data_IF_675004654100
#
_entry.id   IF_675004654100
#
_cell.length_a   1.000
_cell.length_b   1.000
_cell.length_c   1.000
_cell.angle_alpha   90.00
_cell.angle_beta   90.00
_cell.angle_gamma   90.00
#
_symmetry.space_group_name_H-M   'P 1'
#
loop_
_entity.id
_entity.type
_entity.pdbx_description
1 polymer ?
#
# COMPACT_ATOMS: atom_id res chain seq x y z
N UNK A 1 -40.81 -43.50 -11.07
CA UNK A 1 -40.02 -43.17 -9.78
C UNK A 1 -38.93 -42.81 -9.60
N UNK A 2 -38.52 -42.42 -10.64
CA UNK A 2 -37.29 -41.16 -10.49
C UNK A 2 -38.01 -39.51 -10.06
N UNK A 3 -38.93 -39.47 -10.62
CA UNK A 3 -39.24 -38.15 -11.16
C UNK A 3 -40.06 -37.60 -9.48
N UNK A 4 -40.51 -38.97 -9.10
CA UNK A 4 -41.43 -38.05 -7.75
C UNK A 4 -40.23 -37.71 -6.55
N UNK A 5 -38.98 -38.43 -6.42
CA UNK A 5 -38.20 -38.35 -5.74
C UNK A 5 -37.99 -36.44 -5.55
N UNK A 6 -37.42 -36.51 -6.56
CA UNK A 6 -37.08 -34.77 -7.25
C UNK A 6 -37.81 -33.67 -6.65
N UNK A 7 -39.42 -34.07 -7.10
CA UNK A 7 -40.19 -33.02 -6.88
C UNK A 7 -40.54 -32.89 -4.98
N UNK A 8 -40.17 -34.41 -4.03
CA UNK A 8 -40.52 -34.06 -2.56
C UNK A 8 -38.90 -33.51 -2.27
N UNK A 9 -38.03 -33.11 -2.68
CA UNK A 9 -36.65 -32.58 -2.22
C UNK A 9 -36.66 -31.25 -2.23
N UNK A 10 -38.03 -30.69 -3.65
CA UNK A 10 -37.87 -29.42 -3.78
C UNK A 10 -38.89 -28.56 -2.81
N UNK A 11 -39.73 -29.65 -2.79
CA UNK A 11 -40.90 -29.47 -1.96
C UNK A 11 -40.53 -28.92 -0.26
N UNK A 12 -39.52 -30.15 0.50
CA UNK A 12 -38.52 -29.61 1.73
C UNK A 12 -38.22 -28.33 1.57
N UNK A 13 -37.11 -28.07 0.18
CA UNK A 13 -36.60 -26.70 0.22
C UNK A 13 -37.27 -25.74 0.52
N UNK A 14 -38.29 -25.73 -0.51
CA UNK A 14 -39.50 -24.36 -0.31
C UNK A 14 -39.92 -24.34 1.09
N UNK A 15 -40.29 -25.29 1.66
CA UNK A 15 -40.71 -25.38 3.50
C UNK A 15 -39.79 -24.90 3.90
N UNK A 16 -38.64 -24.99 4.07
CA UNK A 16 -37.29 -24.71 4.73
C UNK A 16 -37.19 -23.29 4.74
N UNK A 17 -37.25 -23.04 3.30
CA UNK A 17 -37.76 -21.34 3.11
C UNK A 17 -38.56 -20.55 3.55
N UNK A 18 -39.91 -21.02 3.12
CA UNK A 18 -40.86 -20.17 4.20
C UNK A 18 -40.85 -20.66 5.78
N UNK A 19 -40.29 -21.73 6.56
CA UNK A 19 -40.00 -21.50 7.88
C UNK A 19 -39.43 -20.03 8.49
N UNK A 20 -38.07 -20.03 7.49
CA UNK A 20 -37.08 -19.22 7.95
C UNK A 20 -37.38 -17.61 7.89
N UNK A 21 -38.42 -17.72 6.41
CA UNK A 21 -38.70 -16.06 6.22
C UNK A 21 -40.02 -15.96 7.23
N UNK A 22 -40.69 -16.93 8.04
CA UNK A 22 -41.52 -16.44 8.83
C UNK A 22 -41.25 -16.24 10.60
N UNK A 23 -39.69 -16.94 10.99
CA UNK A 23 -39.66 -16.34 11.76
C UNK A 23 -39.03 -14.63 11.95
N UNK A 24 -39.07 -14.12 10.85
CA UNK A 24 -38.27 -12.99 10.50
C UNK A 24 -39.12 -11.95 10.96
N UNK A 25 -40.67 -12.23 11.09
CA UNK A 25 -42.04 -10.99 11.13
C UNK A 25 -42.44 -11.19 12.11
N UNK A 26 -41.78 -10.95 14.06
CA UNK A 26 -42.65 -10.34 15.14
C UNK A 26 -41.71 -9.46 15.69
N UNK A 27 -42.22 -8.13 15.67
CA UNK A 27 -41.82 -7.37 16.61
C UNK A 27 -41.82 -7.23 17.87
N UNK A 28 -41.29 -7.18 19.06
CA UNK A 28 -41.75 -7.01 20.42
C UNK A 28 -41.23 -5.90 20.83
N UNK A 29 -42.54 -5.41 21.23
CA UNK A 29 -42.74 -3.94 21.61
C UNK A 29 -41.68 -3.78 23.49
N UNK A 30 -41.16 -2.42 23.46
CA UNK A 30 -40.41 -2.21 24.89
C UNK A 30 -39.98 -0.85 24.53
N UNK A 31 -41.12 0.13 25.04
CA UNK A 31 -40.92 1.70 25.58
C UNK A 31 -39.81 1.73 26.18
N UNK A 32 -38.31 2.99 25.87
CA UNK A 32 -37.98 3.48 27.11
C UNK A 32 -37.69 5.03 26.67
N UNK A 33 -38.00 5.22 27.61
CA UNK A 33 -38.13 7.06 27.53
C UNK A 33 -37.06 7.96 26.87
N UNK A 34 -37.05 8.98 26.48
CA UNK A 34 -36.25 9.63 26.16
C UNK A 34 -35.88 10.64 26.76
N UNK A 35 -34.45 11.47 27.24
CA UNK A 35 -34.26 12.63 27.91
C UNK A 35 -34.11 13.60 26.77
N UNK A 36 -34.64 14.79 26.89
CA UNK A 36 -34.14 16.22 26.41
C UNK A 36 -32.95 16.50 26.21
N UNK A 37 -32.94 16.87 25.06
CA UNK A 37 -32.20 18.20 24.61
C UNK A 37 -31.20 19.24 24.73
N UNK A 38 -30.34 18.79 25.50
CA UNK A 38 -29.62 20.87 25.20
C UNK A 38 -29.49 21.64 24.51
N UNK A 39 -29.85 23.01 24.64
CA UNK A 39 -29.90 23.44 23.77
C UNK A 39 -28.85 24.46 23.05
N UNK A 40 -28.53 24.60 21.90
CA UNK A 40 -27.40 25.35 20.87
C UNK A 40 -26.81 26.91 21.53
N UNK A 41 -25.88 27.19 21.80
CA UNK A 41 -26.16 28.48 21.75
C UNK A 41 -25.82 29.46 21.07
N UNK A 42 -26.39 30.51 20.75
CA UNK A 42 -26.62 31.80 19.56
C UNK A 42 -25.00 31.95 19.08
N UNK A 43 -25.03 32.77 17.73
CA UNK A 43 -23.42 33.35 16.84
C UNK A 43 -23.02 34.44 17.43
N UNK A 44 -21.95 34.17 17.70
CA UNK A 44 -20.88 35.27 18.36
C UNK A 44 -20.44 36.36 17.04
N UNK A 45 -20.59 37.49 17.35
CA UNK A 45 -20.42 38.49 15.89
C UNK A 45 -19.07 37.99 15.23
N UNK A 46 -18.91 37.89 13.74
CA UNK A 46 -17.81 37.99 13.00
C UNK A 46 -16.91 39.37 13.27
N UNK A 47 -15.55 39.95 14.36
CA UNK A 47 -14.93 40.55 13.95
C UNK A 47 -14.12 40.41 12.47
N UNK A 48 -13.79 42.02 12.40
CA UNK A 48 -13.36 41.89 10.96
C UNK A 48 -11.67 42.62 11.84
N UNK A 49 -10.63 41.35 10.87
CA UNK A 49 -9.20 40.97 10.92
C UNK A 49 -8.93 41.67 10.12
N UNK A 50 -7.79 42.93 10.33
CA UNK A 50 -6.91 43.56 9.00
C UNK A 50 -6.08 42.51 9.02
N UNK A 51 -5.26 42.74 7.97
CA UNK A 51 -4.00 41.91 7.06
C UNK A 51 -3.05 42.39 8.16
N UNK A 52 -2.44 41.00 8.51
CA UNK A 52 -0.87 41.56 9.00
C UNK A 52 0.03 40.88 8.17
N UNK A 53 1.34 41.86 7.83
CA UNK A 53 2.42 41.73 6.81
C UNK A 53 3.12 40.23 7.24
N UNK A 54 2.85 39.59 6.21
CA UNK A 54 3.63 38.27 6.00
C UNK A 54 4.90 38.63 6.14
N UNK A 55 5.71 37.72 7.20
CA UNK A 55 7.17 37.60 7.58
C UNK A 55 7.64 36.27 7.00
N UNK A 56 7.86 35.77 6.45
CA UNK A 56 9.11 34.87 5.93
C UNK A 56 8.65 33.62 6.20
N UNK A 57 7.71 32.73 5.22
CA UNK A 57 7.65 31.11 5.39
C UNK A 57 8.40 30.46 4.37
N UNK A 58 9.44 29.84 5.03
CA UNK A 58 10.31 29.08 5.02
C UNK A 58 9.77 27.75 5.24
N UNK A 59 8.09 27.39 5.91
CA UNK A 59 8.07 26.18 6.21
C UNK A 59 6.53 25.52 5.86
N UNK A 60 6.79 24.39 5.00
CA UNK A 60 5.70 23.76 4.78
C UNK A 60 4.88 23.83 5.65
N UNK A 61 3.31 23.72 4.93
CA UNK A 61 2.12 23.57 5.89
C UNK A 61 2.07 22.22 6.33
N UNK A 62 1.42 21.94 7.44
CA UNK A 62 1.54 20.64 7.83
C UNK A 62 0.52 20.49 6.91
N UNK A 63 0.13 19.00 6.69
CA UNK A 63 -0.97 18.17 6.17
C UNK A 63 -1.09 17.46 7.47
N UNK A 64 -2.42 17.68 7.90
CA UNK A 64 -2.99 16.80 8.75
C UNK A 64 -3.66 15.83 8.56
N UNK A 65 -3.16 15.11 7.36
CA UNK A 65 -3.02 13.88 7.25
C UNK A 65 -2.15 13.32 6.89
N UNK A 66 -0.79 13.52 7.02
CA UNK A 66 0.44 13.03 7.15
C UNK A 66 1.65 13.38 8.78
N UNK A 67 0.91 13.96 9.41
CA UNK A 67 1.19 13.71 11.03
C UNK A 67 1.56 12.21 11.63
N UNK A 68 1.11 10.98 11.00
CA UNK A 68 1.12 9.64 10.93
C UNK A 68 2.36 8.91 10.06
N UNK A 69 2.86 9.80 9.26
CA UNK A 69 4.14 9.01 8.42
C UNK A 69 5.37 9.73 9.10
N UNK A 70 6.63 8.43 9.92
CA UNK A 70 7.46 9.52 10.62
C UNK A 70 8.41 9.49 9.65
N UNK A 71 8.99 10.13 9.01
CA UNK A 71 10.29 10.74 8.03
C UNK A 71 10.63 9.38 8.16
N UNK A 72 10.37 8.83 7.02
CA UNK A 72 11.37 7.72 6.45
C UNK A 72 12.56 7.77 6.42
N UNK A 73 13.35 8.67 6.10
CA UNK A 73 14.93 8.63 6.44
C UNK A 73 15.35 8.90 8.24
N UNK A 74 16.05 7.37 8.24
CA UNK A 74 16.50 7.02 9.51
C UNK A 74 17.83 8.23 9.23
N UNK A 75 17.94 8.73 10.87
CA UNK A 75 19.28 9.45 10.71
C UNK A 75 20.38 8.92 10.46
N UNK A 76 21.59 9.31 9.48
CA UNK A 76 22.65 8.73 9.49
C UNK A 76 23.44 8.25 10.69
N UNK A 77 23.92 6.50 10.67
CA UNK A 77 24.45 5.98 11.35
C UNK A 77 25.51 6.54 11.57
N UNK A 78 25.89 6.59 13.26
CA UNK A 78 27.84 7.12 13.21
C UNK A 78 28.12 6.07 12.60
N UNK A 79 29.74 6.73 12.38
CA UNK A 79 30.69 6.12 12.17
C UNK A 79 31.13 4.54 12.12
N UNK A 80 30.81 3.95 10.79
CA UNK A 80 30.99 2.58 11.12
C UNK A 80 31.71 1.61 12.67
N UNK A 81 31.82 0.99 13.15
CA UNK A 81 32.48 0.00 14.28
C UNK A 81 33.48 -0.84 13.31
N UNK A 82 34.81 -0.70 13.85
CA UNK A 82 35.32 -2.12 12.80
C UNK A 82 34.94 -3.01 12.36
N UNK A 83 34.82 -3.79 11.02
CA UNK A 83 34.44 -5.31 10.88
C UNK A 83 34.77 -6.31 11.39
N UNK A 84 33.97 -7.27 12.43
CA UNK A 84 34.21 -8.68 13.15
C UNK A 84 34.84 -9.25 12.17
N UNK A 85 36.03 -9.93 11.80
CA UNK A 85 36.43 -10.70 10.97
C UNK A 85 36.62 -11.62 11.71
N UNK A 86 35.71 -12.98 11.24
CA UNK A 86 35.65 -14.57 12.46
C UNK A 86 36.97 -15.37 12.35
N UNK A 87 38.16 -14.79 13.27
CA UNK A 87 38.67 -15.97 13.70
C UNK A 87 38.78 -17.31 13.96
N UNK A 88 39.41 -18.31 13.33
CA UNK A 88 39.74 -19.23 13.15
C UNK A 88 39.05 -20.16 14.16
N UNK A 89 37.86 -20.96 13.43
CA UNK A 89 36.73 -21.65 14.05
C UNK A 89 35.79 -22.43 13.37
N UNK A 90 35.66 -23.56 13.33
CA UNK A 90 34.03 -24.10 12.93
C UNK A 90 33.06 -23.51 12.18
N UNK A 91 33.05 -23.29 11.29
CA UNK A 91 32.66 -22.36 10.32
C UNK A 91 30.47 -22.59 10.41
N UNK A 92 30.28 -22.21 11.78
CA UNK A 92 28.77 -22.62 11.92
C UNK A 92 27.73 -22.06 10.68
N UNK A 93 27.09 -23.06 10.11
CA UNK A 93 26.58 -23.03 8.84
C UNK A 93 25.13 -21.96 8.93
N UNK A 94 25.19 -21.25 9.67
CA UNK A 94 24.00 -20.08 10.02
C UNK A 94 24.03 -18.69 9.36
N UNK A 95 23.51 -18.24 8.47
CA UNK A 95 23.51 -17.12 7.60
C UNK A 95 22.51 -16.07 8.97
N UNK A 96 23.48 -15.12 9.35
CA UNK A 96 23.50 -14.21 10.06
C UNK A 96 23.03 -12.64 9.03
N UNK A 97 23.23 -12.83 7.77
CA UNK A 97 23.44 -11.64 6.82
C UNK A 97 21.91 -11.00 6.89
N UNK A 98 20.81 -11.27 7.29
CA UNK A 98 19.26 -10.56 7.54
C UNK A 98 19.61 -10.28 8.72
N UNK A 99 20.17 -10.79 9.97
CA UNK A 99 19.68 -10.00 11.09
C UNK A 99 20.93 -9.15 11.80
N UNK A 100 19.91 -8.17 12.30
CA UNK A 100 21.02 -6.82 13.14
C UNK A 100 20.95 -7.27 14.34
N UNK A 101 21.84 -6.52 14.91
CA UNK A 101 21.94 -6.17 16.46
C UNK A 101 21.03 -5.22 17.07
N UNK A 102 19.43 -5.62 18.00
CA UNK A 102 18.55 -5.07 18.04
C UNK A 102 18.71 -3.92 19.17
N UNK A 103 20.07 -3.87 20.20
CA UNK A 103 20.42 -3.28 20.88
C UNK A 103 20.25 -1.55 20.66
N UNK A 104 19.99 -0.88 21.62
CA UNK A 104 20.01 0.59 21.24
C UNK A 104 21.36 1.31 21.68
N UNK A 105 22.39 0.77 22.83
CA UNK A 105 23.29 1.07 23.07
C UNK A 105 24.59 0.14 22.23
N UNK A 106 24.30 -0.25 21.92
CA UNK A 106 25.45 -1.04 20.60
C UNK A 106 25.58 -0.70 19.50
N UNK A 107 26.76 -0.11 19.77
CA UNK A 107 28.07 0.14 18.35
C UNK A 107 27.53 -0.41 17.20
N UNK A 108 27.30 -1.84 17.18
CA UNK A 108 26.76 -2.48 15.93
C UNK A 108 24.99 -2.46 15.46
N UNK A 109 24.78 -1.70 16.36
CA UNK A 109 23.55 -1.75 16.50
C UNK A 109 22.95 -1.55 14.91
N UNK A 110 22.13 -2.49 14.07
CA UNK A 110 21.24 -1.89 12.93
C UNK A 110 22.66 -2.50 11.61
N UNK A 111 23.29 -3.08 11.87
CA UNK A 111 24.64 -2.99 10.64
C UNK A 111 24.32 -4.19 9.98
N UNK A 112 24.08 -4.56 9.25
CA UNK A 112 23.59 -6.38 8.49
C UNK A 112 24.84 -6.53 7.49
N UNK A 113 24.96 -8.03 8.32
CA UNK A 113 26.55 -8.39 7.51
C UNK A 113 27.42 -7.97 7.86
N UNK A 114 27.98 -7.32 9.11
CA UNK A 114 28.75 -6.85 9.59
C UNK A 114 29.93 -8.09 10.55
N UNK A 115 28.88 -9.23 10.64
CA UNK A 115 29.81 -10.50 11.53
C UNK A 115 29.84 -10.29 12.55
N UNK A 116 29.13 -9.47 13.23
CA UNK A 116 29.09 -9.13 14.81
C UNK A 116 28.04 -10.13 15.30
N UNK A 117 27.26 -11.02 14.73
CA UNK A 117 26.21 -11.96 15.02
C UNK A 117 26.92 -13.10 15.18
N UNK A 118 26.36 -14.06 15.93
CA UNK A 118 26.59 -15.59 15.80
C UNK A 118 25.71 -16.12 16.80
N UNK A 119 25.39 -17.26 15.56
CA UNK A 119 23.82 -18.07 16.02
C UNK A 119 24.97 -19.09 17.71
N UNK A 120 23.68 -18.50 18.84
CA UNK A 120 23.41 -19.57 20.10
C UNK A 120 23.28 -20.81 20.47
N UNK A 121 22.53 -21.49 19.66
CA UNK A 121 21.21 -22.27 20.08
C UNK A 121 19.95 -22.15 19.44
N UNK A 122 19.50 -22.96 20.39
CA UNK A 122 17.62 -22.80 20.55
C UNK A 122 17.63 -22.97 21.97
N UNK A 123 17.03 -21.90 22.39
CA UNK A 123 16.81 -21.75 23.79
C UNK A 123 15.36 -22.83 23.89
N UNK A 124 15.66 -23.49 24.91
CA UNK A 124 14.53 -24.09 25.74
C UNK A 124 14.09 -25.39 24.77
N UNK A 125 15.23 -26.00 23.66
CA UNK A 125 14.56 -26.96 22.26
C UNK A 125 13.89 -26.16 21.47
N UNK A 126 13.64 -24.98 22.04
CA UNK A 126 12.21 -24.01 20.52
C UNK A 126 12.79 -24.39 19.13
N UNK A 127 12.10 -23.80 17.93
CA UNK A 127 12.00 -24.32 17.08
C UNK A 127 13.23 -22.23 16.33
N UNK A 128 12.58 -21.62 17.27
CA UNK A 128 13.47 -20.35 17.06
C UNK A 128 15.11 -20.49 17.40
N UNK A 129 16.08 -20.01 16.55
CA UNK A 129 17.28 -19.49 17.16
C UNK A 129 17.59 -17.90 18.17
N UNK A 130 18.23 -18.72 19.01
CA UNK A 130 18.75 -17.02 19.85
C UNK A 130 20.16 -16.91 19.03
N UNK A 131 20.82 -15.70 18.83
CA UNK A 131 21.42 -15.16 18.11
C UNK A 131 22.45 -14.09 19.34
N UNK A 132 23.73 -14.29 19.87
CA UNK A 132 24.45 -13.33 20.06
C UNK A 132 25.02 -12.15 19.60
N UNK A 133 25.00 -10.96 19.94
CA UNK A 133 25.92 -9.82 19.54
C UNK A 133 27.34 -10.15 20.22
N UNK A 134 28.58 -9.86 19.39
CA UNK A 134 29.90 -10.04 19.72
C UNK A 134 30.57 -8.83 20.00
N UNK A 135 29.59 -7.95 19.92
CA UNK A 135 29.83 -6.45 20.28
C UNK A 135 29.62 -6.44 22.05
N UNK A 136 28.34 -6.16 22.05
CA UNK A 136 27.23 -5.71 23.73
C UNK A 136 27.01 -7.23 23.80
N UNK A 137 27.67 -8.13 23.70
CA UNK A 137 27.34 -9.78 24.51
C UNK A 137 25.81 -9.43 24.70
N UNK A 138 24.95 -9.16 23.91
CA UNK A 138 23.58 -9.33 24.05
C UNK A 138 22.87 -10.57 23.30
N UNK A 139 21.72 -11.26 24.28
CA UNK A 139 21.27 -12.30 23.62
C UNK A 139 19.86 -11.70 23.03
N UNK A 140 19.38 -12.32 22.14
CA UNK A 140 17.98 -11.83 21.25
C UNK A 140 17.68 -13.13 20.49
N UNK A 141 16.31 -13.54 20.16
CA UNK A 141 15.83 -14.13 19.26
C UNK A 141 15.54 -13.58 18.00
N UNK A 142 15.76 -14.56 17.05
CA UNK A 142 15.71 -14.40 15.37
C UNK A 142 14.65 -14.02 15.01
N UNK A 143 13.43 -13.91 16.08
CA UNK A 143 12.29 -13.57 15.55
C UNK A 143 11.82 -12.18 16.17
N UNK A 144 12.52 -11.25 17.44
CA UNK A 144 12.44 -10.28 17.56
C UNK A 144 12.02 -8.85 16.79
N UNK A 145 11.34 -8.44 16.87
CA UNK A 145 11.19 -7.33 16.21
C UNK A 145 10.31 -8.12 14.82
N UNK A 146 9.54 -8.94 14.82
CA UNK A 146 8.94 -10.13 14.12
C UNK A 146 7.40 -9.95 14.65
N UNK A 147 6.19 -10.26 13.55
CA UNK A 147 5.16 -10.72 14.22
C UNK A 147 5.31 -12.22 14.72
N UNK A 148 5.80 -12.77 14.92
CA UNK A 148 6.35 -14.45 15.29
C UNK A 148 6.78 -14.39 16.76
N UNK A 149 7.43 -12.99 17.16
CA UNK A 149 7.68 -13.03 18.53
C UNK A 149 6.67 -12.74 19.87
N UNK A 150 7.47 -13.45 20.48
CA UNK A 150 6.49 -13.61 21.62
C UNK A 150 5.16 -14.84 21.45
N UNK A 151 5.25 -15.33 20.23
CA UNK A 151 3.73 -16.12 20.03
C UNK A 151 4.04 -17.34 20.29
N UNK A 152 3.03 -18.03 20.87
CA UNK A 152 2.57 -19.82 21.51
C UNK A 152 2.00 -20.22 20.11
N UNK A 153 1.78 -19.99 19.30
CA UNK A 153 1.31 -20.64 18.34
C UNK A 153 2.12 -20.91 17.38
N UNK A 154 1.80 -22.02 16.17
CA UNK A 154 2.76 -21.95 14.80
C UNK A 154 2.96 -20.82 13.97
N UNK A 155 4.52 -20.90 13.84
CA UNK A 155 4.64 -20.31 12.54
C UNK A 155 3.70 -19.72 11.48
N UNK A 156 4.16 -21.19 11.26
CA UNK A 156 3.11 -21.70 9.69
C UNK A 156 1.82 -21.35 9.92
N UNK A 157 1.05 -21.41 10.75
CA UNK A 157 -0.41 -21.24 11.00
C UNK A 157 -0.48 -19.88 11.29
N UNK A 158 0.24 -18.47 11.51
CA UNK A 158 0.15 -17.46 10.79
C UNK A 158 0.67 -16.95 9.26
N UNK A 159 1.30 -17.54 9.17
CA UNK A 159 1.91 -17.74 7.50
C UNK A 159 0.76 -17.40 6.77
N UNK A 160 -0.20 -18.62 6.63
CA UNK A 160 -1.23 -19.44 5.98
C UNK A 160 -2.39 -18.30 6.18
N UNK A 161 -2.61 -17.97 7.83
CA UNK A 161 -3.43 -16.86 8.01
C UNK A 161 -3.69 -15.58 6.86
N UNK A 162 -2.24 -15.15 7.27
CA UNK A 162 -2.10 -13.88 6.13
C UNK A 162 -1.93 -14.05 5.00
N UNK A 163 -1.36 -14.96 4.80
CA UNK A 163 -1.47 -15.54 3.03
C UNK A 163 -3.12 -16.02 2.68
N UNK A 164 -4.00 -16.06 2.83
CA UNK A 164 -5.26 -15.94 2.53
C UNK A 164 -5.98 -14.49 2.49
N UNK A 165 -5.48 -13.90 3.43
CA UNK A 165 -5.96 -12.24 3.74
C UNK A 165 -5.24 -11.81 2.69
N UNK A 166 -4.18 -11.90 1.96
CA UNK A 166 -3.58 -11.49 0.69
C UNK A 166 -4.15 -11.91 -0.59
N UNK A 167 -4.64 -13.35 -0.46
CA UNK A 167 -5.34 -13.93 -2.04
C UNK A 167 -7.00 -13.11 -1.18
N UNK A 168 -6.95 -12.67 -0.25
CA UNK A 168 -8.66 -11.61 -0.95
C UNK A 168 -9.79 -11.93 -0.03
N UNK A 169 -9.46 -13.38 1.36
CA UNK A 169 -10.09 -13.83 1.87
C UNK A 169 -10.48 -12.67 3.00
N UNK A 170 -12.21 -12.00 3.13
CA UNK A 170 -11.50 -11.71 4.76
C UNK A 170 -11.85 -12.40 5.76
N UNK A 171 -11.59 -11.45 7.17
CA UNK A 171 -10.98 -11.70 7.93
C UNK A 171 -11.91 -12.90 8.97
N UNK A 172 -12.91 -12.72 8.72
CA UNK A 172 -14.09 -13.78 9.20
C UNK A 172 -14.66 -15.31 8.74
N UNK A 173 -13.86 -15.01 7.49
CA UNK A 173 -13.77 -16.15 6.54
C UNK A 173 -12.37 -16.93 6.76
N UNK A 174 -11.55 -16.42 6.88
CA UNK A 174 -10.09 -17.00 7.51
C UNK A 174 -9.98 -17.26 8.46
N UNK A 175 -11.06 -16.62 9.79
CA UNK A 175 -10.73 -17.21 10.92
C UNK A 175 -12.37 -18.42 10.70
N UNK A 176 -13.04 -18.53 10.26
CA UNK A 176 -13.30 -19.97 10.19
C UNK A 176 -12.94 -21.10 9.22
N UNK A 177 -11.71 -20.97 8.58
CA UNK A 177 -10.93 -21.72 8.02
C UNK A 177 -10.19 -22.43 8.46
N UNK A 178 -9.56 -21.39 9.47
CA UNK A 178 -8.46 -21.80 10.27
C UNK A 178 -8.80 -22.20 11.37
N UNK A 179 -10.43 -22.14 12.24
CA UNK A 179 -10.76 -22.13 13.75
C UNK A 179 -9.87 -21.45 14.23
N UNK A 180 -9.97 -20.32 14.27
CA UNK A 180 -8.94 -19.01 14.63
C UNK A 180 -9.87 -17.92 15.09
N UNK A 181 -9.97 -16.93 15.79
CA UNK A 181 -10.86 -15.90 16.18
C UNK A 181 -10.56 -15.04 15.72
N UNK A 182 -11.51 -13.88 15.16
CA UNK A 182 -11.31 -13.38 14.35
C UNK A 182 -10.95 -12.41 14.44
N UNK A 183 -10.81 -12.11 16.04
CA UNK A 183 -10.00 -10.45 16.67
C UNK A 183 -8.34 -11.21 16.39
N UNK A 184 -8.15 -12.25 16.80
CA UNK A 184 -6.68 -12.84 16.66
C UNK A 184 -6.52 -12.41 15.04
N UNK A 185 -7.29 -13.42 13.95
CA UNK A 185 -6.80 -12.91 12.63
C UNK A 185 -6.01 -11.16 12.28
N UNK A 186 -7.26 -10.33 13.32
CA UNK A 186 -7.35 -8.68 13.11
C UNK A 186 -5.74 -8.22 13.71
N UNK A 187 -5.54 -8.82 14.44
CA UNK A 187 -4.53 -8.50 15.64
C UNK A 187 -2.70 -8.90 14.18
N UNK A 188 -2.98 -9.80 13.97
CA UNK A 188 -2.15 -10.37 13.12
C UNK A 188 -2.12 -9.90 12.02
N UNK A 189 -2.93 -9.12 11.71
CA UNK A 189 -2.75 -8.43 9.80
C UNK A 189 -2.32 -6.93 10.51
N UNK A 190 -2.68 -6.46 11.92
CA UNK A 190 -2.23 -5.17 12.27
C UNK A 190 -0.67 -4.96 12.57
N UNK A 191 -0.18 -5.96 12.81
CA UNK A 191 1.36 -6.56 13.52
C UNK A 191 1.85 -6.66 11.96
N UNK A 192 1.61 -7.95 11.29
CA UNK A 192 2.03 -7.74 9.89
C UNK A 192 1.97 -6.27 8.85
N UNK A 193 1.04 -5.85 8.95
CA UNK A 193 0.75 -4.07 8.06
C UNK A 193 2.26 -3.06 9.04
N UNK A 194 2.49 -3.21 9.67
CA UNK A 194 3.23 -2.59 10.53
C UNK A 194 4.54 -2.84 9.55
N UNK A 195 4.86 -3.94 10.04
CA UNK A 195 6.10 -5.05 9.49
C UNK A 195 6.47 -4.43 7.80
N UNK A 196 5.19 -4.53 7.19
CA UNK A 196 5.29 -4.53 5.94
C UNK A 196 5.52 -3.03 5.14
N UNK A 197 5.05 -2.20 6.53
CA UNK A 197 5.25 -0.69 5.85
C UNK A 197 6.28 -0.27 5.71
N UNK A 198 7.21 -1.51 7.11
CA UNK A 198 8.60 -0.93 7.37
C UNK A 198 9.48 -1.50 6.08
N UNK A 199 9.14 -2.74 5.76
CA UNK A 199 9.65 -3.47 4.37
C UNK A 199 9.49 -2.56 3.05
N UNK A 200 8.61 -2.19 2.86
CA UNK A 200 7.91 -1.63 1.56
C UNK A 200 8.97 -0.45 1.60
N UNK A 201 9.32 0.61 2.68
CA UNK A 201 9.93 1.60 2.67
C UNK A 201 11.34 1.45 2.61
N UNK A 202 11.86 0.12 3.12
CA UNK A 202 13.55 -0.24 2.86
C UNK A 202 13.20 -0.60 1.57
N UNK A 203 12.41 -1.10 1.07
CA UNK A 203 12.88 -1.18 -0.27
C UNK A 203 13.00 -0.37 -1.92
N UNK A 204 11.64 0.35 -1.46
CA UNK A 204 10.98 1.46 -2.69
C UNK A 204 11.44 2.78 -2.22
N UNK A 205 12.90 3.11 -2.00
CA UNK A 205 13.66 4.18 -2.80
C UNK A 205 14.80 4.05 -3.37
N UNK A 206 15.11 5.35 -4.28
CA UNK A 206 15.74 6.06 -4.95
C UNK A 206 15.83 5.44 -6.22
N UNK A 207 14.16 5.02 -6.73
CA UNK A 207 14.12 4.95 -8.02
C UNK A 207 13.83 5.62 -8.87
N UNK A 208 14.99 4.79 -10.39
CA UNK A 208 14.69 5.74 -11.23
C UNK A 208 13.65 4.85 -12.79
N UNK A 209 12.57 5.79 -12.47
CA UNK A 209 11.22 5.54 -13.54
C UNK A 209 11.31 6.46 -14.84
N UNK A 210 11.12 5.84 -16.19
CA UNK A 210 10.34 6.57 -17.06
C UNK A 210 9.01 6.86 -17.24
N UNK A 211 8.25 6.44 -16.23
CA UNK A 211 7.12 6.45 -16.39
C UNK A 211 6.13 6.14 -15.10
N UNK A 212 5.38 7.29 -14.65
CA UNK A 212 4.81 6.59 -13.36
C UNK A 212 2.79 6.69 -13.48
N UNK A 213 2.02 5.86 -13.50
CA UNK A 213 0.52 6.22 -13.89
C UNK A 213 -0.24 5.85 -11.94
N UNK A 214 -1.35 7.15 -12.60
CA UNK A 214 -1.92 7.05 -10.91
C UNK A 214 -3.41 7.23 -11.40
N UNK A 215 -3.99 6.61 -10.17
CA UNK A 215 -5.39 6.71 -10.64
C UNK A 215 -6.22 6.73 -8.91
N UNK A 216 -7.20 6.61 -8.94
CA UNK A 216 -8.48 6.96 -7.65
C UNK A 216 -9.53 5.57 -7.53
N UNK A 217 -9.23 4.66 -7.21
CA UNK A 217 -9.84 3.45 -7.09
C UNK A 217 -11.03 4.07 -6.23
N UNK A 218 -13.04 3.86 -6.21
CA UNK A 218 -13.49 4.01 -5.40
C UNK A 218 -13.44 2.84 -4.36
N UNK A 219 -13.61 3.41 -3.00
CA UNK A 219 -13.37 2.56 -2.16
C UNK A 219 -15.25 2.68 -1.40
N UNK A 220 -15.59 1.35 -1.17
CA UNK A 220 -16.48 1.73 -0.08
C UNK A 220 -16.07 1.36 1.36
N UNK A 221 -15.77 1.99 2.41
CA UNK A 221 -15.34 2.37 3.85
C UNK A 221 -16.16 2.89 4.33
N UNK A 222 -17.25 1.63 5.21
CA UNK A 222 -17.95 2.26 6.60
C UNK A 222 -19.51 3.04 6.08
N UNK A 223 -20.40 2.52 6.90
CA UNK A 223 -21.69 3.44 7.42
C UNK A 223 -22.91 2.67 6.44
N UNK A 224 -23.02 1.91 5.40
CA UNK A 224 -24.23 1.27 5.02
C UNK A 224 -24.43 -0.24 5.52
N UNK A 225 -24.35 -0.56 7.15
CA UNK A 225 -24.13 -1.76 7.65
C UNK A 225 -25.67 -1.94 8.35
N UNK A 226 -25.90 -0.45 8.58
CA UNK A 226 -27.43 -0.78 9.82
C UNK A 226 -28.83 -1.16 9.55
N UNK A 227 -28.84 -1.75 8.09
CA UNK A 227 -29.98 -2.81 8.12
C UNK A 227 -31.24 -1.98 7.82
N UNK A 228 -31.30 -0.75 8.40
CA UNK A 228 -31.83 0.20 8.01
C UNK A 228 -32.06 1.43 7.34
N UNK A 229 -31.17 1.08 6.09
CA UNK A 229 -31.45 2.49 4.80
C UNK A 229 -31.97 1.33 3.84
N UNK A 230 -32.70 2.21 2.78
CA UNK A 230 -33.28 1.59 1.28
C UNK A 230 -32.02 1.70 0.54
N UNK A 231 -32.34 0.68 -0.21
CA UNK A 231 -31.29 0.59 -1.64
C UNK A 231 -30.84 1.91 -2.26
N UNK A 232 -32.09 3.01 -2.69
CA UNK A 232 -32.21 4.14 -3.09
C UNK A 232 -30.69 5.16 -2.04
N UNK A 233 -31.31 4.93 -0.99
CA UNK A 233 -30.40 5.86 0.20
C UNK A 233 -29.28 5.12 0.10
N UNK A 234 -28.93 3.90 0.37
CA UNK A 234 -27.65 3.15 0.62
C UNK A 234 -26.77 3.54 -1.12
N UNK A 235 -27.06 3.59 -2.26
CA UNK A 235 -26.84 4.36 -3.10
C UNK A 235 -26.41 5.89 -3.20
N UNK A 236 -27.22 6.70 -2.84
CA UNK A 236 -26.62 8.00 -2.44
C UNK A 236 -26.35 8.36 -1.34
N UNK A 237 -25.52 7.48 -0.28
CA UNK A 237 -24.53 7.28 0.09
C UNK A 237 -23.37 6.60 0.25
N UNK A 238 -23.49 6.40 -0.52
CA UNK A 238 -22.00 5.76 -1.36
C UNK A 238 -21.45 6.72 -2.65
N UNK A 239 -22.22 7.33 -3.33
CA UNK A 239 -22.08 8.66 -4.16
C UNK A 239 -21.30 9.70 -3.25
N UNK A 240 -21.75 9.84 -1.83
CA UNK A 240 -21.22 10.37 -1.19
C UNK A 240 -20.31 9.85 -0.14
N UNK A 241 -19.89 8.87 -0.41
CA UNK A 241 -18.72 8.49 0.38
C UNK A 241 -17.40 8.87 -0.06
N UNK A 242 -17.01 9.58 0.76
CA UNK A 242 -15.53 10.49 0.53
C UNK A 242 -14.00 9.71 -0.01
N UNK A 243 -14.20 8.52 0.04
CA UNK A 243 -13.02 7.47 0.31
C UNK A 243 -12.83 6.81 -0.60
N UNK A 244 -11.23 7.09 -1.32
CA UNK A 244 -10.73 6.55 -2.77
C UNK A 244 -9.80 6.35 -2.09
N UNK A 245 -9.32 5.25 -3.24
CA UNK A 245 -8.06 4.07 -2.78
C UNK A 245 -6.84 4.79 -3.90
N UNK A 246 -5.92 5.60 -3.22
CA UNK A 246 -4.85 5.94 -4.33
C UNK A 246 -3.90 5.08 -4.73
N UNK A 247 -3.99 5.07 -5.74
CA UNK A 247 -2.92 4.13 -6.63
C UNK A 247 -1.95 4.84 -7.13
N UNK A 248 -0.23 4.42 -7.39
CA UNK A 248 0.52 4.64 -8.05
C UNK A 248 1.38 3.67 -8.29
N UNK A 249 1.66 3.43 -9.93
CA UNK A 249 2.43 2.37 -10.10
C UNK A 249 3.20 2.63 -11.59
N UNK A 250 4.14 2.31 -11.82
CA UNK A 250 4.98 1.98 -12.67
C UNK A 250 5.12 0.96 -13.70
N UNK A 251 4.17 1.48 -14.84
CA UNK A 251 3.97 0.69 -15.75
C UNK A 251 4.87 -0.78 -16.65
N UNK A 252 5.76 -0.16 -16.49
CA UNK A 252 7.19 -1.17 -17.50
C UNK A 252 7.44 -2.28 -16.26
N UNK A 253 7.67 -2.40 -15.04
CA UNK A 253 7.67 -3.17 -13.87
C UNK A 253 6.79 -3.70 -13.53
N UNK A 254 5.34 -2.62 -13.79
CA UNK A 254 3.66 -3.05 -13.00
C UNK A 254 4.52 -3.51 -11.24
N UNK A 255 5.43 -2.34 -11.10
CA UNK A 255 5.91 -2.43 -9.68
C UNK A 255 4.89 -1.26 -8.90
N UNK A 256 4.33 -1.60 -7.99
CA UNK A 256 2.98 -0.81 -7.22
C UNK A 256 3.82 0.37 -5.99
N UNK A 257 4.23 1.53 -6.53
CA UNK A 257 4.72 2.46 -5.79
C UNK A 257 4.04 3.35 -4.48
N UNK A 258 2.82 3.00 -4.69
CA UNK A 258 2.52 3.83 -3.09
C UNK A 258 1.10 3.13 -3.16
N UNK A 259 0.38 3.11 -2.26
CA UNK A 259 -1.37 3.14 -1.64
C UNK A 259 -2.28 3.62 -0.51
N UNK A 260 -2.63 4.34 -1.34
CA UNK A 260 -2.74 5.14 0.29
C UNK A 260 -4.73 5.48 0.06
N UNK A 261 -5.55 5.07 1.52
CA UNK A 261 -6.72 5.66 1.67
C UNK A 261 -7.34 7.23 1.91
N UNK A 262 -7.84 7.69 1.44
CA UNK A 262 -8.47 9.17 1.61
C UNK A 262 -9.50 9.51 0.64
N UNK A 263 -9.78 10.90 0.99
CA UNK A 263 -11.14 11.58 0.17
C UNK A 263 -10.54 12.06 -1.12
N UNK A 264 -11.30 12.40 -2.00
CA UNK A 264 -10.65 12.96 -3.12
C UNK A 264 -10.39 14.30 -3.09
N UNK A 265 -9.77 14.87 -2.77
CA UNK A 265 -9.39 16.31 -2.21
C UNK A 265 -8.00 16.80 -2.94
N UNK A 266 -7.76 18.00 -2.74
CA UNK A 266 -6.23 18.52 -3.07
C UNK A 266 -5.48 18.45 -2.27
N UNK A 267 -6.12 18.20 -0.94
CA UNK A 267 -5.15 18.03 -0.06
C UNK A 267 -4.46 16.54 0.24
N UNK A 268 -5.40 15.42 0.10
CA UNK A 268 -5.33 14.25 -0.20
C UNK A 268 -4.24 13.72 -1.49
N UNK A 269 -4.60 14.82 -2.61
CA UNK A 269 -3.58 14.21 -3.66
C UNK A 269 -2.17 15.50 -3.49
N UNK A 270 -2.18 15.77 -3.03
CA UNK A 270 -1.07 16.24 -2.56
C UNK A 270 -0.23 15.54 -1.65
N UNK A 271 -0.47 15.25 -0.61
CA UNK A 271 -0.24 13.66 0.38
C UNK A 271 0.44 12.59 -0.59
N UNK A 272 -0.62 12.53 -1.64
CA UNK A 272 -0.23 10.74 -2.06
C UNK A 272 1.05 11.60 -3.11
N UNK A 273 1.13 12.34 -3.47
CA UNK A 273 2.07 12.31 -4.60
C UNK A 273 3.74 12.77 -4.09
N UNK A 274 3.40 13.40 -2.65
CA UNK A 274 4.93 13.59 -1.96
C UNK A 274 5.64 11.94 -1.82
N UNK A 275 4.18 11.23 -1.52
CA UNK A 275 4.65 9.77 -0.82
C UNK A 275 4.83 8.94 -2.24
N UNK A 276 4.83 9.50 -3.56
CA UNK A 276 5.66 9.12 -4.87
C UNK A 276 6.25 9.81 -5.05
N UNK A 277 6.20 11.02 -4.50
CA UNK A 277 8.03 11.48 -5.10
C UNK A 277 8.79 11.16 -3.94
N UNK A 278 8.58 10.80 -2.77
CA UNK A 278 9.86 9.83 -1.51
C UNK A 278 10.37 8.50 -2.23
N UNK A 279 9.70 7.93 -3.45
CA UNK A 279 9.95 6.50 -3.64
C UNK A 279 11.21 6.78 -4.32
N UNK A 280 10.79 7.87 -5.35
CA UNK A 280 12.17 8.25 -6.61
C UNK A 280 13.30 8.89 -5.94
N UNK A 281 14.61 8.56 -7.08
CA UNK A 281 16.02 9.14 -6.90
C UNK A 281 15.45 10.87 -7.23
N UNK A 282 16.31 11.65 -6.20
CA UNK A 282 16.11 13.12 -6.25
C UNK A 282 16.27 13.96 -7.09
N UNK A 283 16.87 12.97 -8.53
CA UNK A 283 17.02 13.67 -9.78
C UNK A 283 16.13 12.89 -10.84
N UNK A 284 15.29 12.13 -10.40
CA UNK A 284 14.22 11.65 -11.36
C UNK A 284 13.05 12.29 -11.16
N UNK A 285 12.41 12.54 -12.70
CA UNK A 285 11.01 13.22 -13.07
C UNK A 285 10.99 12.21 -14.02
N UNK A 286 9.89 11.20 -13.86
CA UNK A 286 8.92 10.39 -14.91
C UNK A 286 7.99 11.61 -15.43
N UNK A 287 7.85 10.64 -16.26
CA UNK A 287 6.77 11.16 -17.18
C UNK A 287 5.39 10.92 -16.35
N UNK A 288 4.63 11.77 -16.00
CA UNK A 288 3.58 11.06 -15.06
C UNK A 288 1.97 11.24 -15.85
N UNK A 289 1.56 10.12 -15.81
CA UNK A 289 -0.53 9.88 -16.41
C UNK A 289 -1.00 9.47 -15.92
N UNK A 290 -2.51 10.40 -15.57
CA UNK A 290 -3.27 10.07 -14.57
C UNK A 290 -4.81 10.28 -15.43
N UNK A 291 -5.61 10.50 -14.87
CA UNK A 291 -6.73 10.56 -15.40
C UNK A 291 -7.29 11.94 -15.36
N UNK A 292 -8.36 12.66 -15.66
CA UNK A 292 -8.76 13.80 -15.93
C UNK A 292 -9.10 14.82 -14.35
N UNK A 293 -8.39 13.76 -13.34
CA UNK A 293 -8.51 14.56 -12.03
C UNK A 293 -7.81 16.11 -12.37
N UNK A 294 -8.48 17.12 -11.49
CA UNK A 294 -8.23 17.99 -11.73
C UNK A 294 -7.08 18.97 -10.85
N UNK A 295 -7.12 18.23 -9.26
CA UNK A 295 -6.38 18.54 -8.31
C UNK A 295 -4.90 18.09 -8.73
N UNK A 296 -4.87 16.78 -9.39
CA UNK A 296 -3.18 16.57 -9.79
C UNK A 296 -2.20 17.38 -10.55
N UNK A 297 -3.04 18.19 -11.05
CA UNK A 297 -1.90 19.29 -11.57
C UNK A 297 -1.43 20.41 -11.12
N UNK A 298 -2.10 20.34 -9.55
CA UNK A 298 -1.55 21.18 -8.44
C UNK A 298 -0.67 20.73 -7.58
N UNK A 299 -1.10 19.32 -7.67
CA UNK A 299 -0.22 18.38 -6.16
C UNK A 299 1.17 18.35 -7.18
N UNK A 300 1.17 18.26 -8.26
CA UNK A 300 2.61 18.10 -9.02
C UNK A 300 3.36 19.19 -8.63
N UNK A 301 2.94 20.50 -9.03
CA UNK A 301 3.78 21.50 -8.59
C UNK A 301 4.14 21.89 -7.47
N UNK A 302 3.73 21.24 -6.40
CA UNK A 302 3.75 21.49 -5.24
C UNK A 302 5.69 20.56 -5.18
N UNK A 303 6.03 19.70 -5.70
CA UNK A 303 7.13 18.97 -6.17
C UNK A 303 8.26 19.50 -7.01
N UNK A 304 7.68 19.63 -8.25
CA UNK A 304 8.17 19.81 -9.80
C UNK A 304 7.95 21.30 -9.99
N UNK A 305 7.42 22.19 -9.39
CA UNK A 305 7.00 23.74 -9.25
C UNK A 305 8.40 24.79 -8.53
N UNK A 306 8.20 25.79 -9.58
CA UNK A 306 9.15 27.29 -8.97
C UNK A 306 7.91 28.25 -8.61
N UNK A 307 8.16 28.51 -7.45
CA UNK A 307 7.19 29.77 -7.06
C UNK A 307 7.74 30.84 -7.87
N UNK A 308 7.51 31.56 -8.81
CA UNK A 308 8.23 32.58 -9.45
C UNK A 308 7.12 33.93 -9.66
N UNK A 309 7.64 34.97 -9.02
CA UNK A 309 7.36 36.45 -9.00
C UNK A 309 7.65 36.77 -10.52
N UNK A 310 6.75 36.75 -11.33
CA UNK A 310 6.58 37.43 -12.88
C UNK A 310 7.22 39.23 -13.06
N UNK A 311 8.05 39.05 -14.02
CA UNK A 311 8.44 40.89 -14.21
C UNK A 311 7.26 41.26 -14.97
N UNK A 312 7.09 42.82 -14.34
CA UNK A 312 5.92 43.04 -15.04
C UNK A 312 6.25 44.07 -16.55
N UNK A 313 5.08 43.46 -17.08
CA UNK A 313 5.16 43.60 -18.96
C UNK A 313 5.15 45.42 -19.03
N UNK A 314 5.15 45.47 -18.15
CA UNK A 314 4.66 47.10 -18.41
C UNK A 314 5.15 48.12 -17.31
N UNK A 315 5.42 49.16 -17.47
CA UNK A 315 5.99 50.27 -16.69
C UNK A 315 5.00 50.50 -15.50
N UNK A 316 3.70 50.66 -15.73
CA UNK A 316 2.27 51.00 -15.67
C UNK A 316 1.68 49.87 -15.00
N UNK A 317 0.48 49.89 -14.07
CA UNK A 317 -0.06 49.20 -13.57
C UNK A 317 -0.31 47.85 -12.48
N UNK A 318 -1.13 47.33 -11.91
CA UNK A 318 -0.39 46.34 -10.96
C UNK A 318 -0.11 45.42 -11.03
N UNK A 319 1.37 44.81 -10.14
CA UNK A 319 1.83 43.85 -10.52
C UNK A 319 1.28 42.20 -10.65
N UNK A 320 2.09 41.16 -11.44
CA UNK A 320 1.75 40.23 -11.45
C UNK A 320 1.59 39.68 -10.35
N UNK A 321 0.50 38.46 -10.09
CA UNK A 321 0.53 38.14 -9.16
C UNK A 321 1.52 36.56 -8.97
N UNK A 322 2.59 36.13 -7.44
CA UNK A 322 3.45 35.15 -8.10
C UNK A 322 2.56 33.93 -7.95
N UNK A 323 3.24 32.84 -8.75
CA UNK A 323 2.61 31.83 -9.56
C UNK A 323 3.53 30.73 -9.63
N UNK A 324 3.26 29.13 -9.37
CA UNK A 324 3.72 28.52 -9.61
C UNK A 324 3.99 28.20 -11.13
N UNK A 325 5.25 27.78 -11.52
CA UNK A 325 5.73 27.61 -13.03
C UNK A 325 6.12 25.80 -12.77
N UNK A 326 5.86 25.05 -13.68
CA UNK A 326 6.37 23.22 -13.39
C UNK A 326 8.04 23.89 -14.05
N UNK A 327 8.85 23.23 -13.35
CA UNK A 327 10.57 22.56 -14.06
C UNK A 327 10.44 22.20 -14.99
N UNK A 328 11.26 22.87 -16.17
CA UNK A 328 11.35 21.96 -17.74
C UNK A 328 11.28 20.66 -17.62
N UNK A 329 11.74 20.04 -16.48
CA UNK A 329 11.89 18.20 -16.76
C UNK A 329 10.39 17.48 -16.74
N UNK A 330 9.61 18.26 -15.98
CA UNK A 330 8.28 18.06 -15.85
C UNK A 330 7.65 17.58 -16.95
N UNK A 331 6.79 16.48 -17.02
CA UNK A 331 6.02 16.04 -18.10
C UNK A 331 5.32 15.50 -17.36
N UNK A 332 3.89 15.32 -17.74
CA UNK A 332 2.25 15.04 -17.32
C UNK A 332 1.56 15.01 -18.14
N UNK A 333 1.04 14.54 -18.54
CA UNK A 333 -0.46 14.33 -19.62
C UNK A 333 -1.51 13.44 -18.80
N UNK A 334 -3.11 13.85 -18.81
CA UNK A 334 -3.89 13.33 -18.53
C UNK A 334 -5.07 12.71 -19.68
N UNK A 335 -5.34 10.98 -19.39
CA UNK A 335 -6.45 10.60 -20.29
C UNK A 335 -7.87 11.13 -19.88
N UNK A 336 -8.39 11.84 -20.58
CA UNK A 336 -9.38 12.20 -19.94
C UNK A 336 -10.66 11.13 -20.77
N UNK A 337 -11.48 10.88 -20.14
CA UNK A 337 -12.91 10.03 -20.96
C UNK A 337 -13.82 10.22 -20.61
N UNK A 338 -14.58 10.87 -22.04
CA UNK A 338 -16.32 11.18 -21.75
C UNK A 338 -17.36 9.56 -21.66
N UNK A 339 -17.85 9.78 -20.61
CA UNK A 339 -18.71 9.11 -20.67
C UNK A 339 -20.64 9.64 -20.56
N UNK A 340 -21.52 9.06 -21.54
CA UNK A 340 -22.27 9.23 -21.68
C UNK A 340 -23.74 7.57 -21.51
N UNK A 341 -24.29 7.71 -20.86
CA UNK A 341 -25.29 7.03 -20.49
C UNK A 341 -24.50 5.82 -20.12
N UNK A 342 -23.54 5.54 -19.50
CA UNK A 342 -22.28 4.43 -18.79
C UNK A 342 -21.80 3.81 -20.22
N UNK A 343 -21.72 4.58 -21.08
CA UNK A 343 -20.53 4.14 -22.81
C UNK A 343 -19.86 5.05 -22.72
N UNK A 344 -18.10 4.75 -22.79
CA UNK A 344 -17.48 5.36 -23.36
C UNK A 344 -17.69 5.93 -24.63
N UNK A 345 -17.46 7.43 -24.76
CA UNK A 345 -17.77 8.03 -25.96
C UNK A 345 -16.75 8.96 -26.63
N UNK A 346 -15.70 8.98 -25.70
CA UNK A 346 -14.51 9.87 -26.62
C UNK A 346 -13.66 9.67 -25.61
N UNK A 347 -12.04 9.36 -26.03
CA UNK A 347 -10.85 9.31 -25.15
C UNK A 347 -10.48 10.31 -25.46
N UNK A 348 -9.53 11.23 -24.81
CA UNK A 348 -9.20 12.67 -25.10
C UNK A 348 -8.13 12.70 -23.94
N UNK A 349 -6.49 12.82 -24.98
CA UNK A 349 -5.26 13.13 -24.39
C UNK A 349 -5.07 14.99 -24.36
N UNK A 350 -4.45 15.03 -22.69
CA UNK A 350 -4.11 16.43 -22.30
C UNK A 350 -3.11 16.06 -22.13
N UNK A 351 -2.22 17.24 -22.28
CA UNK A 351 -0.83 17.13 -22.44
C UNK A 351 -0.71 18.94 -21.71
N UNK A 352 -0.91 18.19 -20.07
CA UNK A 352 -0.57 19.71 -19.04
C UNK A 352 0.27 20.29 -19.08
N UNK A 353 1.80 19.57 -18.44
CA UNK A 353 3.52 20.08 -18.48
C UNK A 353 4.01 19.49 -19.89
N UNK A 354 4.52 20.02 -20.26
CA UNK A 354 5.42 19.31 -21.51
C UNK A 354 4.78 19.95 -22.73
N UNK A 355 5.56 19.38 -24.15
CA UNK A 355 4.84 19.11 -25.06
C UNK A 355 4.42 17.67 -25.78
N UNK A 356 3.54 17.59 -26.88
CA UNK A 356 3.12 16.21 -27.11
C UNK A 356 4.28 15.61 -27.62
N UNK A 357 5.49 16.26 -28.47
CA UNK A 357 6.45 15.29 -28.89
C UNK A 357 7.48 15.27 -28.21
N UNK A 358 7.75 16.09 -26.57
CA UNK A 358 8.88 15.21 -25.07
C UNK A 358 7.94 14.21 -24.90
N UNK A 359 6.76 13.97 -24.72
CA UNK A 359 5.58 13.33 -24.49
C UNK A 359 6.26 11.63 -24.77
N UNK A 360 5.48 11.61 -26.23
CA UNK A 360 5.68 10.75 -27.22
C UNK A 360 7.07 10.24 -27.53
N UNK A 361 8.12 11.15 -27.32
CA UNK A 361 9.83 10.78 -27.31
C UNK A 361 10.14 9.87 -25.94
N UNK A 362 9.63 10.57 -24.92
CA UNK A 362 9.40 9.86 -23.44
C UNK A 362 9.01 8.27 -23.57
N UNK A 363 7.67 8.20 -24.66
CA UNK A 363 7.03 6.81 -24.53
C UNK A 363 7.54 5.94 -25.31
N UNK A 364 8.14 6.77 -26.52
CA UNK A 364 8.60 5.72 -28.01
C UNK A 364 9.67 4.85 -27.29
N UNK A 365 10.86 4.86 -26.41
CA UNK A 365 11.61 3.48 -26.24
C UNK A 365 11.02 2.30 -25.56
N UNK A 366 9.82 2.82 -24.84
CA UNK A 366 8.87 1.78 -24.23
C UNK A 366 8.17 1.03 -25.15
N UNK A 367 7.70 1.65 -26.36
CA UNK A 367 6.80 0.77 -27.49
C UNK A 367 5.63 1.48 -26.87
N UNK A 368 5.58 2.22 -25.87
CA UNK A 368 4.08 2.53 -25.27
C UNK A 368 3.53 4.13 -25.71
N UNK A 369 2.23 4.82 -25.44
CA UNK A 369 1.45 5.69 -25.95
C UNK A 369 0.97 6.22 -24.68
N UNK A 370 0.43 6.96 -24.63
CA UNK A 370 -0.30 7.72 -24.10
C UNK A 370 -1.80 6.79 -23.42
N UNK A 371 -1.69 6.44 -22.05
CA UNK A 371 -2.88 5.57 -22.11
C UNK A 371 -2.57 5.41 -20.19
N UNK A 372 -4.14 4.66 -19.69
CA UNK A 372 -3.81 4.76 -17.77
C UNK A 372 -4.26 3.32 -17.64
N UNK A 373 -3.77 2.25 -18.93
CA UNK A 373 -5.08 0.92 -18.46
C UNK A 373 -4.18 -0.34 -17.83
N UNK A 374 -2.84 0.15 -17.77
CA UNK A 374 -2.33 -0.53 -16.69
C UNK A 374 -2.71 -0.29 -15.42
N UNK A 375 -2.67 0.73 -14.87
CA UNK A 375 -3.17 1.15 -13.83
C UNK A 375 -4.66 0.90 -13.63
N UNK A 376 -5.57 0.82 -14.75
CA UNK A 376 -7.03 0.07 -14.17
C UNK A 376 -6.92 -1.24 -14.22
N UNK A 377 -5.75 -2.05 -15.15
CA UNK A 377 -5.65 -3.17 -14.71
C UNK A 377 -5.07 -3.84 -13.42
N UNK A 378 -4.60 -3.19 -12.90
CA UNK A 378 -4.14 -3.11 -11.54
C UNK A 378 -5.23 -2.89 -10.31
N UNK A 379 -5.67 -1.82 -10.79
CA UNK A 379 -7.21 -1.60 -9.71
C UNK A 379 -7.99 -3.00 -10.10
N UNK A 380 -8.40 -3.34 -11.06
CA UNK A 380 -9.40 -4.80 -10.98
C UNK A 380 -8.29 -5.44 -10.27
N UNK A 381 -7.31 -5.82 -10.13
CA UNK A 381 -6.18 -6.76 -9.25
C UNK A 381 -6.65 -6.77 -8.00
N UNK A 382 -6.31 -5.66 -7.63
CA UNK A 382 -6.71 -4.59 -6.05
C UNK A 382 -7.84 -4.89 -5.67
N UNK A 383 -9.07 -4.96 -6.44
CA UNK A 383 -10.95 -5.58 -6.04
C UNK A 383 -11.11 -7.06 -5.95
N UNK A 384 -9.98 -7.83 -6.53
CA UNK A 384 -9.84 -8.84 -6.27
C UNK A 384 -9.22 -9.44 -5.01
N UNK A 385 -8.25 -8.92 -4.56
CA UNK A 385 -7.06 -9.44 -3.57
C UNK A 385 -7.37 -8.67 -2.11
N UNK A 386 -8.01 -7.72 -1.99
CA UNK A 386 -8.03 -6.45 -0.87
C UNK A 386 -9.57 -6.74 -0.82
N UNK A 387 -9.91 -7.46 0.21
CA UNK A 387 -11.55 -7.56 0.88
C UNK A 387 -12.36 -6.81 0.86
N UNK A 388 -11.65 -5.61 1.55
CA UNK A 388 -11.92 -4.49 1.86
C UNK A 388 -12.78 -3.67 0.38
N UNK A 389 -11.95 -3.90 -0.09
CA UNK A 389 -11.99 -3.11 -1.55
C UNK A 389 -13.02 -3.50 -2.32
N UNK A 390 -13.19 -5.04 -2.64
CA UNK A 390 -13.57 -6.22 -3.36
C UNK A 390 -15.26 -5.22 -3.67
N UNK A 391 -15.91 -5.40 -4.91
CA UNK A 391 -17.15 -4.93 -5.42
C UNK A 391 -17.93 -5.80 -4.72
N UNK A 392 -19.32 -5.45 -4.47
CA UNK A 392 -20.72 -6.54 -3.95
C UNK A 392 -20.13 -7.16 -2.65
N UNK A 393 -19.24 -6.72 -1.51
CA UNK A 393 -18.67 -7.39 -0.21
C UNK A 393 -19.69 -7.29 0.51
N UNK A 394 -20.01 -7.80 1.09
CA UNK A 394 -20.88 -7.64 2.92
C UNK A 394 -20.45 -7.18 3.54
N UNK A 395 -19.06 -7.57 3.43
CA UNK A 395 -18.04 -7.08 4.47
C UNK A 395 -17.39 -5.76 4.38
N UNK A 396 -17.68 -4.75 4.75
CA UNK A 396 -17.22 -3.58 4.50
C UNK A 396 -16.18 -3.20 5.55
N UNK A 397 -15.01 -2.69 5.51
CA UNK A 397 -14.26 -2.51 6.12
C UNK A 397 -14.72 -0.68 7.18
N UNK A 398 -14.52 -1.17 8.42
CA UNK A 398 -15.58 -0.31 9.07
C UNK A 398 -14.37 1.16 9.23
N UNK A 399 -13.27 1.03 9.43
CA UNK A 399 -12.45 2.12 8.77
C UNK A 399 -10.93 1.97 8.38
N UNK A 400 -10.98 3.47 7.93
CA UNK A 400 -9.50 3.39 6.92
C UNK A 400 -8.32 2.71 7.45
N UNK A 401 -7.81 2.67 9.16
CA UNK A 401 -6.77 2.03 9.59
C UNK A 401 -6.94 0.29 8.79
N UNK A 402 -8.14 -0.13 9.10
CA UNK A 402 -8.36 -1.52 8.35
C UNK A 402 -8.29 -1.62 7.04
N UNK A 403 -8.51 -0.73 6.48
CA UNK A 403 -8.75 -0.57 4.90
C UNK A 403 -6.83 -0.48 4.71
N UNK A 404 -6.05 -0.01 5.49
CA UNK A 404 -4.28 0.34 5.17
C UNK A 404 -3.69 -0.68 5.54
N UNK A 405 -4.20 -1.53 6.33
CA UNK A 405 -3.56 -2.41 6.77
C UNK A 405 -3.67 -3.75 5.49
N UNK A 406 -5.05 -3.97 5.19
CA UNK A 406 -5.16 -4.91 4.10
C UNK A 406 -4.52 -4.31 3.02
N UNK A 407 -4.38 -2.74 2.67
CA UNK A 407 -3.88 -2.37 1.45
C UNK A 407 -1.67 -2.92 1.47
N UNK A 408 -1.24 -2.20 2.66
CA UNK A 408 -0.18 -2.80 3.06
C UNK A 408 0.20 -4.08 2.79
N UNK A 409 -0.68 -4.97 3.47
CA UNK A 409 -0.39 -6.46 2.92
C UNK A 409 -0.56 -6.58 1.74
N UNK A 410 -1.48 -6.24 0.67
CA UNK A 410 -1.55 -6.37 -0.54
C UNK A 410 -0.46 -5.84 -1.20
N UNK A 411 0.28 -4.70 -1.15
CA UNK A 411 1.03 -3.80 -2.08
C UNK A 411 2.78 -4.54 -1.93
N UNK A 412 3.46 -5.02 -0.77
CA UNK A 412 4.18 -6.21 -0.84
C UNK A 412 4.07 -7.09 -0.90
N UNK A 413 3.01 -7.59 -0.29
CA UNK A 413 2.46 -8.81 -1.53
C UNK A 413 2.67 -8.97 -3.20
N UNK A 414 1.76 -8.27 -3.86
CA UNK A 414 1.81 -7.93 -5.04
C UNK A 414 3.43 -7.74 -5.76
N UNK A 415 4.49 -7.10 -4.59
CA UNK A 415 5.49 -6.36 -5.69
C UNK A 415 6.44 -7.68 -5.11
N UNK A 416 6.84 -8.61 -3.90
CA UNK A 416 8.13 -9.33 -3.68
C UNK A 416 7.36 -10.42 -3.77
N UNK A 417 6.23 -10.79 -3.71
CA UNK A 417 5.43 -12.59 -3.50
C UNK A 417 5.28 -12.81 -4.31
N UNK A 418 4.24 -12.07 -5.48
CA UNK A 418 3.26 -12.89 -6.61
C UNK A 418 4.08 -12.67 -8.14
N UNK A 419 4.30 -13.51 -8.48
CA UNK A 419 4.85 -13.40 -9.77
C UNK A 419 4.14 -12.89 -10.95
N UNK A 420 3.96 -11.61 -11.91
CA UNK A 420 3.51 -11.75 -12.91
C UNK A 420 3.43 -11.83 -14.37
N UNK A 421 2.32 -12.49 -14.91
CA UNK A 421 2.04 -13.35 -15.81
C UNK A 421 3.50 -12.62 -17.48
N UNK A 422 3.01 -11.51 -17.39
CA UNK A 422 3.72 -10.85 -17.96
C UNK A 422 5.57 -10.29 -17.80
N UNK A 423 5.63 -10.28 -16.72
CA UNK A 423 6.94 -10.03 -16.72
C UNK A 423 7.69 -11.19 -16.86
N UNK A 424 7.51 -12.81 -16.98
CA UNK A 424 8.05 -14.18 -17.30
C UNK A 424 9.20 -13.77 -18.27
N UNK A 425 9.89 -14.80 -17.86
CA UNK A 425 11.35 -14.48 -18.95
C UNK A 425 11.25 -16.05 -19.11
N UNK A 426 11.62 -16.51 -20.61
CA UNK A 426 11.80 -17.70 -21.27
C UNK A 426 12.98 -18.01 -20.72
N UNK A 427 13.30 -19.13 -19.76
CA UNK A 427 14.39 -19.96 -20.02
C UNK A 427 15.18 -20.46 -20.71
N UNK A 428 16.93 -20.10 -21.04
CA UNK A 428 17.58 -20.76 -21.88
C UNK A 428 17.54 -22.11 -22.09
N UNK A 429 17.54 -22.96 -21.25
CA UNK A 429 17.07 -24.34 -21.13
C UNK A 429 15.79 -24.58 -20.32
N UNK A 430 15.02 -25.61 -20.81
CA UNK A 430 14.17 -25.69 -20.00
C UNK A 430 14.35 -26.47 -18.77
N UNK A 431 13.75 -26.59 -17.49
CA UNK A 431 14.04 -27.10 -16.17
C UNK A 431 12.74 -28.57 -16.36
N UNK A 432 13.11 -29.70 -15.76
CA UNK A 432 12.69 -30.77 -15.89
C UNK A 432 11.85 -30.63 -14.49
N UNK A 433 10.49 -30.63 -14.35
CA UNK A 433 9.66 -30.66 -13.59
C UNK A 433 9.70 -32.31 -12.57
N UNK A 434 9.21 -31.95 -11.69
CA UNK A 434 8.90 -33.15 -11.22
C UNK A 434 7.92 -33.91 -11.01
N UNK A 435 8.42 -35.05 -11.16
CA UNK A 435 6.72 -35.76 -11.62
C UNK A 435 6.10 -35.86 -13.25
N UNK A 436 5.03 -35.98 -13.45
CA UNK A 436 4.89 -36.69 -15.21
C UNK A 436 3.80 -35.04 -15.74
N UNK A 437 4.72 -33.39 -15.13
CA UNK A 437 4.40 -32.29 -15.58
C UNK A 437 5.67 -32.10 -16.53
N UNK A 438 5.09 -30.92 -17.78
CA UNK A 438 5.63 -30.59 -18.59
C UNK A 438 7.17 -29.68 -17.95
N UNK A 439 8.06 -29.94 -19.13
CA UNK A 439 9.42 -29.02 -18.60
C UNK A 439 8.97 -27.39 -18.28
N UNK A 440 9.11 -26.51 -17.64
CA UNK A 440 9.32 -25.47 -17.01
C UNK A 440 10.41 -24.55 -17.91
N UNK A 441 9.94 -24.09 -18.90
CA UNK A 441 10.15 -23.10 -19.58
C UNK A 441 10.21 -21.30 -19.63
N UNK A 442 9.61 -21.08 -18.84
CA UNK A 442 9.78 -19.71 -18.07
C UNK A 442 9.73 -19.39 -16.55
N UNK A 443 10.85 -18.69 -16.33
CA UNK A 443 11.52 -17.80 -15.27
C UNK A 443 10.26 -17.23 -14.99
N UNK A 444 9.79 -17.28 -13.42
CA UNK A 444 8.47 -16.28 -13.08
C UNK A 444 9.11 -14.91 -12.25
N UNK A 445 8.84 -13.68 -12.47
CA UNK A 445 9.21 -12.76 -11.87
C UNK A 445 8.30 -11.82 -11.29
N UNK A 446 8.46 -11.31 -10.35
CA UNK A 446 7.64 -10.29 -9.60
C UNK A 446 8.24 -8.79 -10.05
N UNK A 447 6.99 -7.89 -9.80
CA UNK A 447 7.10 -6.34 -9.79
C UNK A 447 8.60 -5.87 -9.70
N UNK A 448 8.84 -6.15 -8.00
CA UNK A 448 10.23 -5.93 -7.42
C UNK A 448 11.57 -6.26 -8.23
N UNK A 449 11.46 -7.78 -8.62
CA UNK A 449 12.12 -8.42 -9.88
C UNK A 449 12.42 -7.61 -10.86
N UNK A 450 11.36 -7.12 -11.41
CA UNK A 450 11.35 -6.07 -13.06
C UNK A 450 12.26 -4.87 -12.63
N UNK A 451 12.27 -4.18 -11.29
CA UNK A 451 12.21 -2.93 -11.22
C UNK A 451 13.62 -3.41 -10.32
N UNK A 452 14.43 -4.70 -10.53
CA UNK A 452 16.08 -4.35 -10.15
C UNK A 452 15.79 -4.67 -8.46
N UNK A 453 14.89 -4.70 -7.90
CA UNK A 453 15.03 -4.16 -6.32
C UNK A 453 15.65 -5.51 -5.68
N UNK A 454 15.41 -6.71 -6.22
CA UNK A 454 15.36 -8.06 -5.87
C UNK A 454 16.08 -9.19 -7.18
N UNK A 455 16.40 -10.07 -6.75
CA UNK A 455 17.06 -11.05 -7.66
C UNK A 455 16.21 -12.23 -7.52
N UNK A 456 14.98 -12.11 -6.59
CA UNK A 456 14.29 -13.59 -6.16
C UNK A 456 12.74 -13.17 -6.28
N UNK A 457 11.78 -14.46 -6.24
CA UNK A 457 10.59 -14.14 -5.77
C UNK A 457 10.97 -14.43 -3.91
N UNK A 458 10.36 -13.28 -3.54
CA UNK A 458 9.94 -13.54 -1.83
C UNK A 458 9.15 -14.48 -1.42
N UNK A 459 9.01 -15.55 -0.81
CA UNK A 459 7.98 -16.18 0.61
C UNK A 459 7.75 -15.35 1.45
N UNK A 460 6.05 -15.32 1.61
CA UNK A 460 5.06 -14.38 2.65
C UNK A 460 6.11 -14.92 3.94
N UNK A 461 6.56 -15.73 4.15
CA UNK A 461 7.36 -16.35 5.65
C UNK A 461 8.61 -15.30 5.53
N UNK A 462 9.87 -15.10 3.98
CA UNK A 462 10.51 -14.56 4.78
C UNK A 462 10.45 -13.02 4.70
N UNK A 463 9.54 -12.17 3.93
CA UNK A 463 8.79 -11.00 4.04
C UNK A 463 8.74 -10.80 5.64
N UNK A 464 7.36 -11.68 6.22
CA UNK A 464 7.12 -11.71 7.77
C UNK A 464 8.50 -12.02 8.70
N UNK A 465 9.73 -12.73 8.64
CA UNK A 465 10.82 -12.74 8.97
C UNK A 465 11.72 -11.27 8.82
N UNK A 466 11.80 -10.80 7.94
CA UNK A 466 12.89 -10.08 7.68
C UNK A 466 12.84 -8.73 8.42
N UNK A 467 14.19 -8.86 9.35
CA UNK A 467 13.87 -7.64 10.35
C UNK A 467 14.38 -6.14 9.54
N UNK A 468 13.80 -5.31 9.11
CA UNK A 468 13.95 -4.19 8.14
C UNK A 468 15.28 -3.74 9.10
N UNK A 469 16.54 -3.37 8.62
CA UNK A 469 17.51 -2.66 8.98
C UNK A 469 17.52 -1.06 9.19
N UNK A 470 17.87 -0.43 10.03
CA UNK A 470 18.19 1.24 10.31
C UNK A 470 18.87 1.45 8.35
N UNK A 471 18.41 2.41 7.94
CA UNK A 471 18.65 3.01 6.60
C UNK A 471 19.72 4.44 6.60
N UNK A 472 20.72 4.69 6.42
CA UNK A 472 21.40 4.12 5.25
C UNK A 472 22.05 2.75 5.98
N UNK A 473 22.78 2.20 4.84
CA UNK A 473 23.61 1.48 5.75
C UNK A 473 25.14 1.57 5.59
N UNK A 474 26.07 0.92 6.04
CA UNK A 474 27.18 1.38 5.33
C UNK A 474 28.03 1.10 4.20
N UNK A 475 28.40 1.92 3.16
CA UNK A 475 29.18 1.41 2.04
C UNK A 475 29.81 0.06 2.72
N UNK A 476 29.76 -0.69 1.47
CA UNK A 476 30.94 -2.42 1.12
C UNK A 476 30.29 -3.05 2.18
N UNK A 477 29.05 -3.25 2.60
CA UNK A 477 28.48 -4.38 2.97
C UNK A 477 27.33 -5.08 2.11
#
# INVERSE_FOLDING_TARGET
MVSDLFFYQLGLIVLVWLCLMLQWVWPSDSAAVCPTTPELPSPVPKRHREPTPFAGLTTKPPCDACEHSPDPRPQPLSAPPPRIVPTRGRRRQVDTSMHVCPNPDCASRGWVGWGNLRANGHPNGGHWRQLLCLVCHGYFLETLGTIFHGKCVSDDLIVRVIACLAEGLGIRGTARVFEVDPNTVLQWLVEAADQLRAFSTYFLHDLHLHQVQLDELYAVLSAVKDGTVSEAEAIERLERSPRWVWVAMDPESTLLLGLDVGDRTLAMAQCFVHQVVQVLAPDCAPLFLTDGFRESMTAWLTHYGQWVQPERRQAHGPAPQPRWRPVPQLLYAQVVKTVRRRRLVRVHHRVVFGTLETVNAGLAPLGCQINTAFIERLNLTIRQHVAAVGRRVSTLCKHEAGGRQQLALYHVYHNFCLPHASLRQPLSQPLPTQGHGSAKTWQPRTPAMAAGLTDRVWTLREVLLFRVPPWPQPAGV
#
